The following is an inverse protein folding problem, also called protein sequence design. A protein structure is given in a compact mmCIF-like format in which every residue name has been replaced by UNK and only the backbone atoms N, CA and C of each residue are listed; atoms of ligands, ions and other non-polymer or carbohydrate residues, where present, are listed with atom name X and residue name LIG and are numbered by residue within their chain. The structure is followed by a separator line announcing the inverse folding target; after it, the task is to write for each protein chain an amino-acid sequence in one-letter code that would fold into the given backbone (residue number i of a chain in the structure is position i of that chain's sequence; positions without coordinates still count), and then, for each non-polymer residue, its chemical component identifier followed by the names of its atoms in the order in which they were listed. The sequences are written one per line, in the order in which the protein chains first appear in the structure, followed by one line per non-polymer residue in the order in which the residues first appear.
data_IF_206023964196
#
_entry.id   IF_206023964196
#
_cell.length_a   1.000
_cell.length_b   1.000
_cell.length_c   1.000
_cell.angle_alpha   90.00
_cell.angle_beta   90.00
_cell.angle_gamma   90.00
#
_symmetry.space_group_name_H-M   'P 1'
#
loop_
_entity.id
_entity.type
_entity.pdbx_description
1 polymer ?
#
# COMPACT_ATOMS: atom_id res chain seq x y z
N UNK A 1 -17.87 -11.62 -45.87
CA UNK A 1 -16.99 -10.35 -46.12
C UNK A 1 -15.73 -10.05 -45.18
N UNK A 2 -15.86 -9.80 -43.59
CA UNK A 2 -14.89 -9.65 -42.84
C UNK A 2 -13.97 -10.92 -43.16
N UNK A 3 -14.25 -11.96 -43.43
CA UNK A 3 -13.04 -13.43 -43.60
C UNK A 3 -12.13 -13.08 -45.00
N UNK A 4 -12.39 -11.84 -45.89
CA UNK A 4 -11.96 -12.32 -47.17
C UNK A 4 -10.90 -10.36 -46.77
N UNK A 5 -9.92 -11.24 -47.07
CA UNK A 5 -8.65 -9.52 -46.95
C UNK A 5 -8.96 -8.24 -48.02
N UNK A 6 -8.90 -8.68 -48.52
CA UNK A 6 -9.21 -7.40 -49.49
C UNK A 6 -10.93 -6.97 -49.34
N UNK A 7 -12.02 -7.53 -48.95
CA UNK A 7 -13.17 -6.83 -48.62
C UNK A 7 -12.82 -6.02 -47.03
N UNK A 8 -12.03 -6.97 -46.46
CA UNK A 8 -12.23 -6.57 -44.67
C UNK A 8 -11.89 -5.17 -44.87
N UNK A 9 -10.86 -4.32 -45.20
CA UNK A 9 -10.49 -2.92 -44.85
C UNK A 9 -11.27 -1.85 -45.66
N UNK A 10 -12.07 -2.50 -46.54
CA UNK A 10 -13.06 -1.31 -47.19
C UNK A 10 -14.11 -1.48 -46.07
N UNK A 11 -14.61 -2.83 -45.80
CA UNK A 11 -15.91 -2.74 -45.06
C UNK A 11 -15.52 -2.18 -43.37
N UNK A 12 -14.64 -2.18 -42.70
CA UNK A 12 -14.24 -2.06 -41.55
C UNK A 12 -14.27 -0.62 -41.48
N UNK A 13 -13.48 0.37 -42.80
CA UNK A 13 -13.74 2.15 -43.09
C UNK A 13 -15.10 2.29 -43.33
N UNK A 14 -16.22 1.74 -43.71
CA UNK A 14 -17.70 2.13 -44.03
C UNK A 14 -18.04 1.88 -42.50
N UNK A 15 -17.89 0.82 -41.57
CA UNK A 15 -18.13 0.62 -40.24
C UNK A 15 -18.33 1.57 -39.13
N UNK A 16 -17.48 1.90 -39.24
CA UNK A 16 -16.27 3.04 -38.67
C UNK A 16 -16.92 3.99 -38.92
N UNK A 17 -17.03 4.72 -39.82
CA UNK A 17 -17.75 6.03 -40.58
C UNK A 17 -19.48 6.12 -40.10
N UNK A 18 -19.95 4.78 -40.35
CA UNK A 18 -21.68 4.42 -40.13
C UNK A 18 -21.07 5.01 -38.64
N UNK A 19 -20.45 4.70 -37.56
CA UNK A 19 -20.51 4.75 -36.58
C UNK A 19 -20.41 5.76 -35.85
N UNK A 20 -19.49 6.82 -36.55
CA UNK A 20 -19.18 8.11 -36.31
C UNK A 20 -20.46 8.76 -36.57
N UNK A 21 -21.07 8.99 -37.90
CA UNK A 21 -21.96 9.66 -38.31
C UNK A 21 -23.28 9.85 -37.52
N UNK A 22 -23.55 7.76 -37.09
CA UNK A 22 -24.96 7.67 -36.48
C UNK A 22 -24.97 7.22 -35.32
N UNK A 23 -23.87 7.68 -34.17
CA UNK A 23 -23.88 7.19 -32.93
C UNK A 23 -24.66 7.42 -31.97
N UNK A 24 -25.49 8.49 -32.14
CA UNK A 24 -27.02 9.01 -31.68
C UNK A 24 -28.07 7.30 -31.81
N UNK A 25 -28.13 7.21 -33.01
CA UNK A 25 -29.24 6.67 -33.04
C UNK A 25 -29.18 5.40 -33.19
N UNK A 26 -27.36 4.55 -32.99
CA UNK A 26 -27.28 3.62 -32.47
C UNK A 26 -28.08 3.12 -31.40
N UNK A 27 -28.80 2.00 -31.54
CA UNK A 27 -29.08 0.86 -30.40
C UNK A 27 -28.37 0.19 -29.66
N UNK A 28 -28.61 -0.21 -28.21
CA UNK A 28 -27.93 -1.00 -27.20
C UNK A 28 -27.27 -2.06 -28.57
N UNK A 29 -28.34 -2.91 -28.96
CA UNK A 29 -27.95 -4.34 -29.61
C UNK A 29 -26.71 -4.45 -30.47
N UNK A 30 -27.51 -2.95 -31.34
CA UNK A 30 -26.07 -2.52 -32.43
C UNK A 30 -24.62 -2.51 -31.81
N UNK A 31 -24.57 -2.00 -30.92
CA UNK A 31 -23.61 -1.12 -30.25
C UNK A 31 -22.91 -2.61 -29.91
N UNK A 32 -23.59 -3.47 -29.31
CA UNK A 32 -23.07 -4.63 -28.65
C UNK A 32 -22.80 -5.63 -30.01
N UNK A 33 -23.14 -5.70 -31.13
CA UNK A 33 -23.14 -6.36 -31.92
C UNK A 33 -21.77 -6.22 -32.45
N UNK A 34 -21.28 -4.75 -33.00
CA UNK A 34 -20.22 -4.09 -33.30
C UNK A 34 -19.34 -4.31 -32.74
N UNK A 35 -19.30 -4.04 -31.56
CA UNK A 35 -18.08 -4.38 -30.15
C UNK A 35 -18.00 -6.08 -29.73
N UNK A 36 -18.47 -6.50 -30.24
CA UNK A 36 -18.18 -8.63 -30.16
C UNK A 36 -17.50 -8.38 -31.66
N UNK A 37 -17.70 -8.06 -32.88
CA UNK A 37 -16.92 -7.84 -33.97
C UNK A 37 -15.43 -6.79 -33.99
N UNK A 38 -15.38 -5.74 -33.24
CA UNK A 38 -14.22 -5.38 -32.69
C UNK A 38 -13.43 -6.31 -32.28
N UNK A 39 -14.23 -6.89 -31.17
CA UNK A 39 -13.19 -8.24 -30.38
C UNK A 39 -12.77 -9.65 -31.20
N UNK A 40 -13.90 -9.98 -32.28
CA UNK A 40 -13.42 -10.83 -32.65
C UNK A 40 -12.14 -10.85 -34.04
N UNK A 41 -11.84 -9.19 -34.31
CA UNK A 41 -10.74 -9.24 -35.01
C UNK A 41 -9.60 -8.76 -34.29
N UNK A 42 -9.71 -8.35 -33.23
CA UNK A 42 -8.46 -8.14 -32.43
C UNK A 42 -7.95 -6.52 -32.44
N UNK A 43 -6.72 -6.59 -31.67
CA UNK A 43 -6.29 -4.99 -32.28
C UNK A 43 -5.55 -4.87 -32.87
N UNK A 44 -6.09 -4.30 -33.95
CA UNK A 44 -5.97 -3.83 -35.31
C UNK A 44 -5.98 -2.45 -35.25
N UNK A 45 -5.11 -1.70 -36.03
CA UNK A 45 -5.24 -0.30 -36.30
C UNK A 45 -7.32 0.36 -36.51
N UNK A 46 -7.70 -0.39 -37.52
CA UNK A 46 -8.81 0.13 -37.88
C UNK A 46 -9.99 -0.65 -36.79
N UNK A 47 -9.42 -1.32 -35.62
CA UNK A 47 -10.52 -1.89 -35.18
C UNK A 47 -10.63 -1.27 -33.35
N UNK A 48 -8.92 -0.35 -33.63
CA UNK A 48 -8.84 0.60 -32.34
C UNK A 48 -9.41 1.69 -32.58
N UNK A 49 -9.32 2.23 -33.93
CA UNK A 49 -10.38 3.34 -34.16
C UNK A 49 -11.87 2.91 -33.95
N UNK A 50 -12.43 2.37 -34.72
CA UNK A 50 -13.55 1.93 -34.81
C UNK A 50 -13.99 1.71 -32.82
N UNK A 51 -13.09 0.92 -32.60
CA UNK A 51 -13.75 1.11 -30.64
C UNK A 51 -13.36 2.38 -29.91
N UNK A 52 -12.82 3.10 -30.45
CA UNK A 52 -12.79 5.08 -29.60
C UNK A 52 -13.77 5.52 -30.58
N UNK A 53 -14.11 5.48 -31.61
CA UNK A 53 -15.47 6.01 -32.20
C UNK A 53 -16.98 5.52 -31.65
N UNK A 54 -17.49 3.96 -31.34
CA UNK A 54 -18.10 3.34 -30.83
C UNK A 54 -18.00 3.78 -29.47
N UNK A 55 -17.44 4.35 -28.84
CA UNK A 55 -17.31 4.37 -27.07
C UNK A 55 -17.09 6.41 -26.91
N UNK A 56 -17.31 6.93 -28.10
CA UNK A 56 -16.71 8.32 -27.48
C UNK A 56 -15.45 8.55 -26.99
N UNK A 57 -14.36 7.88 -27.72
CA UNK A 57 -12.64 7.66 -27.12
C UNK A 57 -13.01 7.39 -25.71
N UNK A 58 -13.97 6.02 -25.56
CA UNK A 58 -13.95 5.94 -23.96
C UNK A 58 -15.07 6.23 -22.71
N UNK A 59 -15.69 7.22 -23.26
CA UNK A 59 -16.58 7.94 -22.27
C UNK A 59 -18.03 7.28 -22.11
N UNK A 60 -18.42 6.80 -23.57
CA UNK A 60 -19.66 6.02 -23.61
C UNK A 60 -19.77 4.45 -23.85
N UNK A 61 -19.82 3.91 -22.87
CA UNK A 61 -19.69 2.34 -23.11
C UNK A 61 -21.21 1.40 -23.25
N UNK A 62 -22.13 2.27 -23.51
CA UNK A 62 -22.99 1.27 -23.31
C UNK A 62 -23.54 0.44 -24.28
N UNK A 63 -24.16 -0.73 -23.58
CA UNK A 63 -24.20 -2.27 -24.60
C UNK A 63 -23.40 -3.24 -24.73
N UNK A 64 -21.83 -2.61 -23.78
CA UNK A 64 -20.99 -3.39 -23.81
C UNK A 64 -19.85 -3.32 -22.48
N UNK A 65 -20.36 -2.19 -21.83
CA UNK A 65 -19.93 -2.15 -20.70
C UNK A 65 -19.05 -3.53 -19.69
N UNK A 66 -19.73 -4.62 -19.81
CA UNK A 66 -19.17 -5.98 -18.71
C UNK A 66 -18.20 -6.37 -19.48
N UNK A 67 -17.84 -6.49 -20.70
CA UNK A 67 -16.66 -6.86 -21.51
C UNK A 67 -15.70 -5.96 -21.79
N UNK A 68 -15.90 -4.69 -21.93
CA UNK A 68 -14.64 -3.94 -22.39
C UNK A 68 -13.72 -3.64 -21.12
N UNK A 69 -14.17 -4.05 -20.10
CA UNK A 69 -12.29 -3.74 -19.70
C UNK A 69 -11.52 -5.14 -19.54
N UNK A 70 -12.32 -6.27 -19.68
CA UNK A 70 -11.41 -7.60 -20.65
C UNK A 70 -10.73 -6.94 -21.65
N UNK A 71 -11.15 -6.80 -22.54
CA UNK A 71 -10.70 -6.41 -23.97
C UNK A 71 -9.96 -4.99 -23.81
N UNK A 72 -9.79 -4.18 -22.95
CA UNK A 72 -9.01 -3.40 -22.42
C UNK A 72 -7.83 -3.66 -22.07
N UNK A 73 -7.56 -4.51 -20.80
CA UNK A 73 -6.89 -4.86 -20.13
C UNK A 73 -5.71 -5.71 -21.30
N UNK A 74 -6.54 -6.78 -21.92
CA UNK A 74 -5.87 -7.68 -23.29
C UNK A 74 -4.83 -6.87 -24.04
N UNK A 75 -5.54 -5.56 -24.82
CA UNK A 75 -4.99 -4.85 -25.35
C UNK A 75 -4.29 -4.37 -25.12
N UNK A 76 -3.93 -3.87 -23.60
CA UNK A 76 -2.81 -3.18 -23.32
C UNK A 76 -1.63 -4.07 -23.02
N UNK A 77 -1.90 -5.68 -22.56
CA UNK A 77 -1.07 -6.43 -22.44
C UNK A 77 -0.84 -6.66 -23.73
N UNK A 78 -0.69 -7.01 -24.85
CA UNK A 78 -0.43 -7.23 -26.55
C UNK A 78 0.34 -6.52 -26.89
N UNK A 79 0.24 -4.97 -26.67
CA UNK A 79 0.44 -3.62 -27.15
C UNK A 79 1.89 -2.92 -26.45
N UNK A 80 1.82 -3.45 -24.72
CA UNK A 80 2.95 -2.49 -24.21
C UNK A 80 4.08 -3.61 -23.47
N UNK A 81 3.67 -4.98 -23.75
CA UNK A 81 4.62 -5.94 -23.85
C UNK A 81 5.67 -6.51 -24.99
N UNK A 82 5.33 -5.78 -26.29
CA UNK A 82 6.13 -5.71 -27.45
C UNK A 82 6.66 -4.85 -27.82
N UNK A 83 8.15 -4.87 -28.24
CA UNK A 83 8.72 -3.39 -28.28
C UNK A 83 8.58 -2.49 -29.75
N UNK A 84 8.44 -1.49 -29.06
CA UNK A 84 7.66 -0.07 -30.17
C UNK A 84 6.09 -0.98 -31.15
N UNK A 85 5.32 -1.41 -30.37
CA UNK A 85 4.49 -1.66 -30.95
C UNK A 85 3.25 -0.15 -31.29
N UNK A 86 2.92 0.00 -32.82
CA UNK A 86 2.60 1.02 -33.19
C UNK A 86 1.59 1.61 -32.60
N UNK A 87 0.62 0.95 -32.15
CA UNK A 87 -0.66 1.31 -31.86
C UNK A 87 -0.54 1.27 -29.77
N UNK A 88 0.59 0.93 -29.55
CA UNK A 88 0.80 1.02 -28.08
C UNK A 88 0.28 2.79 -27.42
N UNK A 89 0.36 3.85 -28.47
CA UNK A 89 0.40 4.99 -27.60
C UNK A 89 -1.77 5.07 -27.83
N UNK A 90 -2.48 4.81 -28.89
CA UNK A 90 -3.73 4.94 -29.50
C UNK A 90 -4.46 3.92 -28.00
N UNK A 91 -3.74 2.62 -27.76
CA UNK A 91 -4.40 1.78 -26.91
C UNK A 91 -4.56 2.57 -25.48
N UNK A 92 -3.12 2.88 -24.96
CA UNK A 92 -3.21 4.02 -23.58
C UNK A 92 -4.01 5.02 -23.72
N UNK A 93 -4.59 5.62 -24.53
CA UNK A 93 -5.30 6.85 -24.88
C UNK A 93 -6.74 6.47 -24.71
N UNK A 94 -6.79 5.69 -25.21
CA UNK A 94 -8.54 4.79 -25.10
C UNK A 94 -8.37 3.94 -23.58
N UNK A 95 -7.51 3.35 -22.98
CA UNK A 95 -7.71 3.14 -21.73
C UNK A 95 -7.26 3.96 -20.70
N UNK A 96 -6.92 5.30 -20.84
CA UNK A 96 -7.27 6.57 -19.81
C UNK A 96 -8.28 7.51 -19.47
N UNK A 97 -9.29 7.30 -21.34
CA UNK A 97 -10.38 8.03 -20.46
C UNK A 97 -11.36 6.46 -20.54
N UNK A 98 -11.09 5.50 -20.26
CA UNK A 98 -12.16 4.41 -20.27
C UNK A 98 -12.13 4.36 -18.34
N UNK A 99 -10.72 4.37 -17.84
CA UNK A 99 -10.57 4.36 -16.23
C UNK A 99 -11.03 6.01 -16.08
N UNK A 100 -10.88 6.71 -16.88
CA UNK A 100 -11.50 8.39 -16.39
C UNK A 100 -12.99 8.35 -16.16
N UNK A 101 -13.76 7.72 -17.02
CA UNK A 101 -15.31 7.83 -17.44
C UNK A 101 -15.87 6.54 -16.83
N UNK A 102 -15.43 5.60 -16.47
CA UNK A 102 -16.27 4.43 -16.40
C UNK A 102 -15.63 3.48 -15.61
N UNK A 103 -14.45 3.83 -14.60
CA UNK A 103 -13.74 2.97 -13.30
C UNK A 103 -15.04 2.23 -12.68
N UNK A 104 -16.13 2.60 -12.42
CA UNK A 104 -17.34 1.61 -11.93
C UNK A 104 -17.42 0.54 -12.69
N UNK A 105 -17.73 0.16 -14.20
CA UNK A 105 -17.44 -0.89 -14.47
C UNK A 105 -16.15 -1.88 -14.94
N UNK A 106 -14.84 -1.41 -14.27
CA UNK A 106 -13.73 -1.78 -14.45
C UNK A 106 -13.66 -3.11 -12.87
N UNK A 107 -13.79 -4.05 -13.70
CA UNK A 107 -13.36 -5.71 -12.63
C UNK A 107 -11.97 -5.30 -11.80
N UNK A 108 -11.76 -6.19 -10.98
CA UNK A 108 -10.41 -6.17 -10.54
C UNK A 108 -9.40 -6.57 -11.17
N UNK A 109 -9.74 -7.68 -11.54
CA UNK A 109 -8.57 -8.84 -12.12
C UNK A 109 -7.85 -7.87 -13.47
N UNK A 110 -8.99 -7.13 -14.45
CA UNK A 110 -8.50 -6.37 -15.79
C UNK A 110 -8.21 -4.99 -14.89
N UNK A 111 -8.49 -4.81 -14.20
CA UNK A 111 -7.32 -3.62 -13.25
C UNK A 111 -5.65 -3.62 -12.83
N UNK A 112 -5.99 -4.93 -12.24
CA UNK A 112 -4.79 -5.54 -12.20
C UNK A 112 -3.55 -6.09 -13.11
N UNK A 113 -4.06 -6.44 -14.48
CA UNK A 113 -3.66 -6.56 -15.75
C UNK A 113 -2.62 -5.51 -15.93
N UNK A 114 -3.83 -4.41 -15.95
CA UNK A 114 -3.65 -3.04 -16.57
C UNK A 114 -2.13 -2.08 -15.61
N UNK A 115 -2.30 -2.42 -14.24
CA UNK A 115 -1.14 -1.61 -13.57
C UNK A 115 -0.21 -2.74 -14.01
N UNK A 116 -0.61 -4.20 -13.55
CA UNK A 116 1.07 -4.87 -13.45
C UNK A 116 1.80 -4.21 -14.95
N UNK A 117 0.58 -4.48 -16.34
CA UNK A 117 1.37 -3.90 -17.71
C UNK A 117 2.34 -3.11 -17.54
N UNK A 118 1.40 -1.68 -16.89
CA UNK A 118 1.95 -0.34 -17.43
C UNK A 118 2.99 -0.01 -16.17
N UNK A 119 3.05 -0.39 -14.87
CA UNK A 119 4.50 -0.79 -13.91
C UNK A 119 5.65 -1.52 -14.70
N UNK A 120 5.08 -2.74 -15.17
CA UNK A 120 6.67 -3.14 -16.20
C UNK A 120 6.92 -2.14 -17.22
N UNK A 121 5.94 -1.97 -18.02
CA UNK A 121 6.25 -0.85 -18.97
C UNK A 121 7.24 0.21 -18.95
N UNK A 122 6.98 1.72 -18.25
CA UNK A 122 7.31 2.35 -17.38
C UNK A 122 8.77 1.94 -16.96
N UNK A 123 8.86 0.84 -16.55
CA UNK A 123 10.55 0.19 -15.91
C UNK A 123 11.27 -0.24 -17.29
N UNK A 124 11.14 -0.04 -18.21
CA UNK A 124 11.79 -0.66 -19.70
C UNK A 124 12.53 0.27 -19.95
N UNK A 125 12.06 1.40 -19.97
CA UNK A 125 13.09 2.56 -20.83
C UNK A 125 12.41 3.69 -20.07
N UNK A 126 12.78 5.00 -20.39
CA UNK A 126 12.60 6.11 -20.43
C UNK A 126 11.97 6.90 -21.85
N UNK A 127 10.88 6.66 -22.74
CA UNK A 127 10.55 7.25 -23.73
C UNK A 127 8.73 7.81 -23.28
N UNK A 128 8.49 8.16 -24.88
CA UNK A 128 7.38 8.67 -24.80
C UNK A 128 6.60 7.94 -23.98
N UNK A 129 6.22 6.76 -24.12
CA UNK A 129 5.22 5.99 -23.88
C UNK A 129 5.23 6.11 -21.99
N UNK A 130 6.23 6.02 -21.41
CA UNK A 130 6.95 6.37 -20.15
C UNK A 130 5.19 7.31 -19.25
N UNK A 131 5.60 8.44 -19.85
CA UNK A 131 4.64 9.73 -19.63
C UNK A 131 3.18 9.03 -19.80
N UNK A 132 2.53 8.22 -20.71
CA UNK A 132 1.14 8.11 -20.52
C UNK A 132 1.08 6.65 -19.94
N UNK A 133 2.10 5.95 -19.59
CA UNK A 133 2.06 5.13 -18.17
C UNK A 133 1.92 5.58 -17.23
N UNK A 134 2.52 6.90 -16.81
CA UNK A 134 2.19 7.12 -15.53
C UNK A 134 0.62 7.91 -15.24
N UNK A 135 0.15 8.72 -16.27
CA UNK A 135 -1.06 8.89 -16.38
C UNK A 135 -1.96 7.81 -15.74
N UNK A 136 -1.87 6.45 -16.78
CA UNK A 136 -2.88 5.98 -16.42
C UNK A 136 -3.01 5.68 -15.23
N UNK A 137 -1.68 5.41 -14.57
CA UNK A 137 -1.45 4.97 -13.21
C UNK A 137 -2.32 6.12 -12.49
N UNK A 138 -1.85 7.80 -12.91
CA UNK A 138 -2.60 8.38 -11.74
C UNK A 138 -4.04 8.60 -12.50
N UNK A 139 -4.58 8.18 -13.54
CA UNK A 139 -6.06 8.02 -13.54
C UNK A 139 -6.68 6.55 -12.47
N UNK A 140 -5.99 5.59 -12.48
CA UNK A 140 -5.78 4.40 -11.75
C UNK A 140 -6.17 4.83 -10.28
N UNK A 141 -5.48 5.76 -9.81
CA UNK A 141 -5.30 6.58 -8.56
C UNK A 141 -6.52 7.06 -8.07
N UNK A 142 -6.78 7.93 -9.62
CA UNK A 142 -8.20 8.89 -8.92
C UNK A 142 -9.35 8.12 -8.96
N UNK A 143 -9.68 7.15 -9.50
CA UNK A 143 -10.86 6.86 -9.96
C UNK A 143 -10.70 5.13 -8.96
N UNK A 144 -10.62 4.74 -8.15
CA UNK A 144 -10.81 3.89 -6.82
C UNK A 144 -10.47 2.50 -7.31
N UNK A 145 -9.07 2.26 -7.79
CA UNK A 145 -8.34 0.80 -7.81
C UNK A 145 -7.67 0.57 -7.05
N UNK A 146 -7.41 1.14 -5.10
CA UNK A 146 -6.88 0.93 -4.49
C UNK A 146 -6.90 -0.91 -4.50
N UNK A 147 -8.16 -1.43 -4.14
CA UNK A 147 -8.40 -2.87 -4.41
C UNK A 147 -7.28 -3.67 -4.81
N UNK A 148 -7.34 -3.32 -6.36
CA UNK A 148 -6.48 -3.87 -7.26
C UNK A 148 -5.16 -3.87 -7.05
N UNK A 149 -4.51 -2.98 -6.43
CA UNK A 149 -3.32 -2.25 -5.90
C UNK A 149 -2.96 -3.31 -4.36
N UNK A 150 -3.99 -3.33 -3.49
CA UNK A 150 -3.72 -4.08 -2.37
C UNK A 150 -3.04 -6.03 -2.56
N UNK A 151 -4.36 -6.30 -3.37
CA UNK A 151 -4.63 -7.25 -4.16
C UNK A 151 -3.30 -7.62 -4.86
N UNK A 152 -2.37 -6.68 -5.52
CA UNK A 152 -1.27 -6.73 -6.37
C UNK A 152 -0.21 -7.17 -5.16
N UNK A 153 0.04 -6.72 -4.11
CA UNK A 153 0.82 -6.92 -2.80
C UNK A 153 0.23 -8.01 -2.18
N UNK A 154 -0.64 -8.17 -1.92
CA UNK A 154 -0.78 -9.48 -1.42
C UNK A 154 -0.58 -11.02 -2.73
N UNK A 155 -0.77 -11.31 -3.60
CA UNK A 155 -0.61 -11.79 -4.67
C UNK A 155 1.10 -12.50 -4.46
N UNK A 156 1.85 -11.82 -4.53
CA UNK A 156 3.65 -11.50 -4.23
C UNK A 156 3.87 -12.42 -2.77
N UNK A 157 3.04 -12.12 -1.67
CA UNK A 157 3.66 -12.71 -0.68
C UNK A 157 3.43 -14.39 -0.52
N UNK A 158 2.64 -15.03 -1.32
CA UNK A 158 2.23 -16.44 -1.64
C UNK A 158 3.36 -17.24 -2.03
N UNK A 159 4.60 -16.41 -2.87
CA UNK A 159 5.35 -17.16 -4.06
C UNK A 159 6.61 -17.50 -3.13
N UNK A 160 6.56 -17.38 -1.83
CA UNK A 160 8.22 -17.55 -1.40
C UNK A 160 8.25 -18.76 -0.93
N UNK A 161 7.33 -19.82 -0.76
CA UNK A 161 7.98 -21.29 -0.39
C UNK A 161 8.97 -21.97 -1.86
N UNK A 162 10.03 -21.92 -1.58
CA UNK A 162 10.31 -23.34 -2.16
C UNK A 162 11.64 -22.58 -2.97
N UNK A 163 13.06 -22.58 -1.76
CA UNK A 163 14.30 -22.34 -2.51
C UNK A 163 15.03 -23.82 -3.02
N UNK A 164 14.34 -23.78 -4.13
CA UNK A 164 14.74 -25.35 -4.97
C UNK A 164 15.24 -24.82 -6.31
N UNK A 165 16.26 -24.53 -7.33
CA UNK A 165 17.35 -24.80 -8.10
C UNK A 165 16.13 -23.19 -8.88
N UNK A 166 17.02 -22.20 -9.09
CA UNK A 166 16.49 -20.90 -9.77
C UNK A 166 16.77 -20.82 -11.81
N UNK A 167 16.16 -21.31 -12.07
CA UNK A 167 16.40 -20.92 -13.37
C UNK A 167 16.52 -19.76 -14.17
N UNK A 168 16.59 -19.28 -15.78
CA UNK A 168 17.17 -18.02 -15.97
C UNK A 168 15.28 -17.52 -16.08
N UNK A 169 14.78 -18.23 -16.04
CA UNK A 169 12.99 -17.61 -16.64
C UNK A 169 12.56 -17.00 -15.03
N UNK A 170 13.40 -17.41 -14.21
CA UNK A 170 12.74 -17.25 -12.64
C UNK A 170 13.50 -16.07 -11.97
N UNK A 171 14.67 -15.83 -12.90
CA UNK A 171 15.27 -14.04 -12.38
C UNK A 171 14.54 -13.47 -12.66
N UNK A 172 13.98 -13.23 -14.32
CA UNK A 172 13.30 -12.57 -15.30
C UNK A 172 12.02 -12.31 -14.83
N UNK A 173 11.08 -13.35 -13.90
CA UNK A 173 10.31 -13.09 -13.36
C UNK A 173 10.40 -12.38 -11.74
N UNK A 174 11.23 -12.55 -11.17
CA UNK A 174 11.43 -11.72 -10.05
C UNK A 174 11.69 -10.52 -10.47
N UNK A 175 12.58 -9.95 -11.26
CA UNK A 175 12.26 -8.86 -11.58
C UNK A 175 11.41 -7.97 -12.36
N UNK A 176 10.31 -8.67 -12.38
CA UNK A 176 9.69 -8.24 -13.32
C UNK A 176 7.92 -8.01 -11.96
N UNK A 177 8.27 -8.95 -10.87
CA UNK A 177 7.33 -9.07 -9.50
C UNK A 177 7.93 -7.25 -8.75
N UNK A 178 9.44 -7.33 -8.60
CA UNK A 178 10.04 -6.37 -7.97
C UNK A 178 9.54 -4.77 -8.52
N UNK A 179 9.50 -4.88 -10.07
CA UNK A 179 9.02 -3.77 -11.00
C UNK A 179 7.48 -3.30 -10.63
N UNK A 180 6.80 -4.31 -10.84
CA UNK A 180 5.37 -3.97 -9.87
C UNK A 180 5.05 -3.76 -8.95
N UNK A 181 5.83 -4.14 -7.70
CA UNK A 181 5.48 -4.08 -6.25
C UNK A 181 6.02 -3.10 -5.98
N UNK A 182 7.17 -2.23 -6.77
CA UNK A 182 7.94 -0.75 -6.44
C UNK A 182 6.56 0.19 -7.09
N UNK A 183 6.10 -0.35 -8.27
CA UNK A 183 4.68 1.19 -8.98
C UNK A 183 3.38 0.73 -7.85
N UNK A 184 3.63 -0.30 -7.69
CA UNK A 184 1.90 -0.25 -6.43
C UNK A 184 2.50 0.37 -5.25
N UNK A 185 3.13 0.41 -4.41
CA UNK A 185 3.73 1.08 -3.26
C UNK A 185 3.35 1.83 -3.65
N UNK A 186 4.30 2.46 -4.81
CA UNK A 186 4.19 4.15 -5.28
C UNK A 186 2.82 5.08 -5.14
N UNK A 187 2.22 4.10 -6.17
CA UNK A 187 0.68 4.01 -6.20
C UNK A 187 0.15 4.63 -5.00
N UNK A 188 -0.09 3.20 -4.20
CA UNK A 188 -1.23 3.17 -2.99
C UNK A 188 -0.59 4.54 -2.09
N UNK A 189 0.64 4.56 -2.23
CA UNK A 189 0.89 5.59 -1.16
C UNK A 189 1.02 7.11 -1.90
N UNK A 190 0.37 7.54 -2.66
CA UNK A 190 0.59 8.71 -3.64
C UNK A 190 -1.46 8.63 -3.74
N UNK A 191 -2.05 7.55 -4.02
CA UNK A 191 -3.39 7.71 -3.91
C UNK A 191 -3.80 8.01 -2.37
N UNK A 192 -3.33 7.58 -1.33
CA UNK A 192 -3.96 7.36 -0.10
C UNK A 192 -3.21 8.80 0.81
N UNK A 193 -1.93 9.41 0.84
CA UNK A 193 -1.61 10.67 1.47
C UNK A 193 -0.55 11.08 0.55
N UNK A 194 -0.84 11.18 -0.67
CA UNK A 194 -0.30 12.20 -1.71
C UNK A 194 -0.76 13.85 -1.46
N UNK A 195 -0.67 14.18 -3.07
CA UNK A 195 -0.92 15.68 -2.94
C UNK A 195 -2.48 15.70 -3.88
N UNK A 196 -2.58 14.96 -4.31
CA UNK A 196 -3.96 15.11 -4.90
C UNK A 196 -4.76 14.00 -4.38
N UNK A 197 -5.50 14.76 -3.32
CA UNK A 197 -6.38 13.74 -2.52
C UNK A 197 -7.82 13.44 -3.65
N UNK A 198 -8.14 12.05 -3.41
CA UNK A 198 -9.66 11.68 -3.70
C UNK A 198 -10.20 11.77 -2.27
N UNK A 199 -11.17 12.52 -1.79
CA UNK A 199 -12.23 12.25 -0.73
C UNK A 199 -13.01 11.21 -0.71
N UNK A 200 -13.29 10.18 -1.95
CA UNK A 200 -14.19 9.55 -2.21
C UNK A 200 -14.14 8.35 -1.31
N UNK A 201 -13.12 7.85 -1.10
CA UNK A 201 -13.65 6.14 0.10
C UNK A 201 -12.17 6.30 0.88
N UNK A 202 -12.49 6.66 2.13
CA UNK A 202 -12.07 6.53 3.45
C UNK A 202 -11.67 5.33 3.60
N UNK A 203 -10.73 4.69 3.70
CA UNK A 203 -9.91 3.01 3.86
C UNK A 203 -9.03 3.53 5.07
N UNK A 204 -9.14 2.55 6.14
CA UNK A 204 -8.54 2.61 7.33
C UNK A 204 -7.00 2.33 6.71
N UNK A 205 -6.31 3.37 7.46
CA UNK A 205 -4.80 3.79 6.84
C UNK A 205 -4.39 2.06 7.56
N UNK A 206 -4.35 1.47 8.18
CA UNK A 206 -3.79 -0.04 8.71
C UNK A 206 -4.15 -0.88 7.87
N UNK A 207 -5.30 -0.99 7.09
CA UNK A 207 -5.44 -1.60 5.84
C UNK A 207 -4.48 -1.99 4.76
N UNK A 208 -3.49 -1.01 4.69
CA UNK A 208 -2.88 -0.38 3.33
C UNK A 208 -1.38 -0.86 4.30
N UNK A 209 -1.22 -0.24 5.72
CA UNK A 209 0.20 -0.51 5.90
C UNK A 209 0.19 -1.96 6.41
N UNK A 210 -0.69 -3.05 6.27
CA UNK A 210 -0.50 -4.47 6.78
C UNK A 210 -0.14 -5.18 5.65
N UNK A 211 -0.77 -4.68 4.01
CA UNK A 211 -0.13 -5.25 2.49
C UNK A 211 1.63 -4.79 2.61
N UNK A 212 1.78 -3.52 3.16
CA UNK A 212 3.04 -2.82 3.08
C UNK A 212 3.86 -3.70 3.68
N UNK A 213 4.22 -3.83 5.17
CA UNK A 213 4.59 -4.99 5.82
C UNK A 213 4.82 -5.91 5.39
N UNK A 214 3.80 -6.77 4.73
CA UNK A 214 3.87 -8.01 4.73
C UNK A 214 5.22 -8.07 2.88
N UNK A 215 5.25 -6.76 2.05
CA UNK A 215 6.36 -7.15 1.06
C UNK A 215 7.51 -6.37 1.44
N UNK A 216 8.30 -5.97 2.76
CA UNK A 216 9.04 -5.21 2.95
C UNK A 216 10.23 -6.35 2.90
N UNK A 217 9.93 -8.06 3.02
CA UNK A 217 10.81 -9.13 3.35
C UNK A 217 10.87 -9.55 2.02
N UNK A 218 10.37 -9.15 0.64
CA UNK A 218 10.79 -9.12 -1.02
C UNK A 218 12.18 -8.90 -0.99
N UNK A 219 12.68 -7.79 -1.19
CA UNK A 219 13.82 -6.49 -1.25
C UNK A 219 14.26 -5.47 -0.78
N UNK A 220 15.29 -5.06 -0.06
CA UNK A 220 15.75 -4.01 0.31
C UNK A 220 15.47 -3.05 0.08
N UNK A 221 15.46 -2.91 -2.01
CA UNK A 221 14.86 -1.13 -2.52
C UNK A 221 13.35 -1.40 -2.64
N UNK A 222 12.87 -2.11 -2.36
CA UNK A 222 11.44 -2.14 -1.77
C UNK A 222 10.94 -1.65 -0.75
N UNK A 223 11.69 -1.92 0.25
CA UNK A 223 11.70 -2.05 2.05
C UNK A 223 12.01 -0.76 2.01
N UNK A 224 13.15 -0.05 1.81
CA UNK A 224 13.13 1.48 0.93
C UNK A 224 12.20 2.32 0.30
N UNK A 225 10.96 2.12 -0.05
CA UNK A 225 10.18 2.83 -1.11
C UNK A 225 9.16 2.27 -0.20
N UNK A 226 8.64 1.38 0.46
CA UNK A 226 7.98 1.35 1.49
C UNK A 226 8.18 2.64 3.01
N UNK A 227 9.53 2.40 3.18
CA UNK A 227 9.72 3.53 4.51
C UNK A 227 9.96 5.05 4.01
N UNK A 228 10.00 5.60 2.97
CA UNK A 228 9.93 6.55 2.23
C UNK A 228 8.20 6.66 2.05
N UNK A 229 7.34 6.19 1.89
CA UNK A 229 6.00 6.00 1.35
C UNK A 229 5.30 6.29 2.89
N UNK A 230 6.11 5.99 3.78
CA UNK A 230 5.50 5.71 5.19
C UNK A 230 5.90 6.93 5.97
N UNK A 231 7.29 7.13 5.92
CA UNK A 231 7.85 8.51 6.34
C UNK A 231 7.12 10.03 5.85
N UNK A 232 6.67 9.86 4.67
CA UNK A 232 5.26 10.64 3.76
C UNK A 232 3.74 10.94 4.45
N UNK A 233 3.50 9.63 5.03
CA UNK A 233 2.42 9.64 5.64
C UNK A 233 2.77 10.02 7.09
N UNK A 234 3.73 9.80 7.91
CA UNK A 234 3.78 10.43 9.16
C UNK A 234 4.24 11.99 8.95
N UNK A 235 4.42 12.47 8.55
CA UNK A 235 5.18 13.75 7.86
C UNK A 235 3.57 14.77 7.85
N UNK A 236 2.74 13.99 7.28
CA UNK A 236 1.56 14.35 6.42
C UNK A 236 0.61 14.27 7.59
N UNK A 237 0.51 13.66 8.20
CA UNK A 237 -0.91 12.99 9.15
C UNK A 237 -0.33 12.62 10.54
N UNK A 238 1.09 12.86 10.86
CA UNK A 238 1.61 12.62 12.28
C UNK A 238 0.98 12.54 13.22
N UNK A 239 0.44 14.21 13.29
CA UNK A 239 -0.55 14.42 14.47
C UNK A 239 -1.92 14.10 14.99
N UNK A 240 -2.57 13.94 13.78
CA UNK A 240 -4.11 13.06 13.61
C UNK A 240 -3.95 11.37 13.51
N UNK A 241 -2.94 10.65 13.60
CA UNK A 241 -2.79 9.43 13.14
C UNK A 241 -3.54 8.61 14.95
N UNK A 242 -4.40 8.04 14.28
CA UNK A 242 -5.30 6.86 15.40
C UNK A 242 -3.64 6.01 16.24
N UNK A 243 -4.30 5.63 17.26
CA UNK A 243 -3.74 5.14 18.41
C UNK A 243 -3.32 3.70 17.23
N UNK A 244 -4.64 2.92 16.91
CA UNK A 244 -4.24 1.59 16.59
C UNK A 244 -3.31 1.54 14.93
N UNK A 245 -3.09 2.57 14.46
CA UNK A 245 -2.19 3.34 13.41
C UNK A 245 -1.28 2.98 13.72
N UNK A 246 -0.85 4.11 15.02
CA UNK A 246 0.84 3.90 14.96
C UNK A 246 0.89 2.42 16.15
N UNK A 247 0.42 1.65 16.55
CA UNK A 247 0.63 0.02 16.72
C UNK A 247 1.13 -0.67 15.31
N UNK A 248 0.38 -0.34 14.22
CA UNK A 248 0.89 -1.10 13.08
C UNK A 248 1.78 -0.35 12.21
N UNK A 249 2.44 0.90 12.64
CA UNK A 249 3.60 1.26 12.09
C UNK A 249 4.68 0.82 13.07
N UNK A 250 4.55 0.60 13.78
CA UNK A 250 5.76 0.00 14.97
C UNK A 250 5.74 -0.82 14.88
N UNK A 251 4.71 -1.91 14.62
CA UNK A 251 5.14 -3.70 13.77
C UNK A 251 5.84 -3.80 12.77
N UNK A 252 5.34 -2.69 11.71
CA UNK A 252 6.46 -2.33 10.50
C UNK A 252 8.06 -2.16 10.80
N UNK A 253 8.06 -1.08 11.98
CA UNK A 253 9.43 -0.35 12.24
C UNK A 253 9.72 -1.95 12.21
N UNK A 254 9.70 -2.58 13.32
CA UNK A 254 10.12 -3.84 14.33
C UNK A 254 10.67 -4.78 13.43
N UNK A 255 9.53 -5.38 12.34
CA UNK A 255 10.24 -6.16 11.22
C UNK A 255 11.16 -5.59 10.24
N UNK A 256 11.17 -4.26 9.86
CA UNK A 256 12.40 -3.78 9.30
C UNK A 256 13.64 -3.05 10.24
N UNK A 257 13.74 -3.35 11.50
CA UNK A 257 14.66 -3.30 12.37
C UNK A 257 15.10 -4.86 12.26
N UNK A 258 14.59 -6.31 12.21
CA UNK A 258 14.73 -7.32 11.94
C UNK A 258 15.53 -7.49 11.17
N UNK A 259 15.20 -6.96 10.02
CA UNK A 259 15.41 -7.74 8.77
C UNK A 259 16.93 -6.31 8.40
N UNK A 260 17.35 -5.13 9.20
CA UNK A 260 18.46 -4.78 8.84
C UNK A 260 19.62 -5.60 9.75
N UNK A 261 19.36 -5.89 11.01
CA UNK A 261 19.98 -6.99 11.99
C UNK A 261 20.30 -8.36 11.01
N UNK A 262 19.16 -8.87 10.69
CA UNK A 262 19.75 -10.36 9.54
C UNK A 262 20.32 -10.46 8.65
N UNK A 263 20.50 -8.81 7.78
CA UNK A 263 20.63 -8.80 6.19
C UNK A 263 21.59 -7.76 5.79
N UNK A 264 22.68 -7.57 5.26
CA UNK A 264 23.52 -6.64 5.36
C UNK A 264 23.19 -5.86 4.59
N UNK A 265 22.64 -6.04 3.25
CA UNK A 265 21.98 -5.36 1.83
C UNK A 265 20.59 -4.41 2.52
N UNK A 266 19.87 -4.78 3.69
CA UNK A 266 18.90 -4.24 4.44
C UNK A 266 19.42 -2.91 5.00
N UNK A 267 20.35 -3.54 6.06
CA UNK A 267 21.46 -1.74 6.67
C UNK A 267 21.84 -1.04 6.07
N UNK A 268 22.05 -1.91 4.90
CA UNK A 268 22.83 -0.54 4.04
C UNK A 268 21.91 0.45 3.23
N UNK A 269 20.81 -0.18 3.03
CA UNK A 269 19.85 0.65 2.35
C UNK A 269 18.69 1.23 3.25
N UNK A 270 18.23 0.61 4.00
CA UNK A 270 17.00 1.03 4.96
C UNK A 270 17.52 1.75 6.23
N UNK A 271 18.68 1.02 6.40
CA UNK A 271 18.89 2.22 7.88
C UNK A 271 18.88 3.60 8.22
N UNK A 272 19.73 4.18 7.64
CA UNK A 272 19.06 5.56 7.05
C UNK A 272 17.75 6.16 7.71
N UNK A 273 17.04 5.42 6.27
CA UNK A 273 15.58 5.81 6.17
C UNK A 273 15.25 5.72 7.47
N UNK A 274 15.11 4.48 7.59
CA UNK A 274 14.63 4.20 9.36
C UNK A 274 15.03 5.01 10.70
N UNK A 275 16.71 5.25 10.56
CA UNK A 275 16.62 6.11 12.01
C UNK A 275 15.92 7.69 11.28
N UNK A 276 15.63 7.96 10.68
CA UNK A 276 15.24 9.58 10.17
C UNK A 276 13.79 9.62 10.79
N UNK A 277 13.13 8.31 10.12
CA UNK A 277 11.81 8.46 10.83
C UNK A 277 11.66 8.17 12.55
N UNK A 278 12.10 7.69 13.01
CA UNK A 278 12.41 7.01 14.17
C UNK A 278 12.68 8.34 15.05
N UNK A 279 13.51 9.47 14.34
CA UNK A 279 13.67 10.95 15.28
C UNK A 279 12.39 11.22 14.97
N UNK A 280 11.78 11.62 14.10
CA UNK A 280 10.70 12.25 13.46
C UNK A 280 9.28 11.71 14.69
N UNK A 281 9.84 10.48 14.76
CA UNK A 281 8.45 9.71 15.76
C UNK A 281 8.98 10.35 17.28
N UNK A 282 10.01 10.03 17.43
CA UNK A 282 10.48 10.97 19.24
C UNK A 282 10.27 12.57 18.92
N UNK A 283 10.18 13.09 17.77
CA UNK A 283 9.84 14.43 17.36
C UNK A 283 8.08 14.62 17.97
N UNK A 284 7.90 14.11 17.41
CA UNK A 284 5.86 13.74 17.48
C UNK A 284 5.61 13.62 18.91
N UNK A 285 6.35 12.75 19.84
CA UNK A 285 6.03 12.53 21.25
C UNK A 285 6.47 13.54 21.89
N UNK A 286 7.68 13.95 22.17
CA UNK A 286 8.41 15.46 22.66
C UNK A 286 7.19 16.57 22.22
N UNK A 287 6.90 16.46 21.20
CA UNK A 287 5.41 17.94 21.08
C UNK A 287 4.21 16.89 21.55
N UNK A 288 3.88 16.09 22.33
CA UNK A 288 2.70 15.44 22.51
C UNK A 288 1.63 15.12 21.94
N UNK A 289 2.23 14.69 20.12
CA UNK A 289 1.39 14.65 19.23
C UNK A 289 1.41 13.04 19.44
N UNK A 290 2.20 12.26 19.71
CA UNK A 290 2.44 10.46 19.39
C UNK A 290 1.12 10.08 20.18
N UNK A 291 -0.13 9.48 19.21
CA UNK A 291 -1.40 8.73 20.13
C UNK A 291 -1.08 7.50 20.85
N UNK A 292 -0.03 7.08 20.77
CA UNK A 292 0.71 5.37 21.30
C UNK A 292 1.57 5.64 22.67
N UNK A 293 1.37 4.73 23.19
CA UNK A 293 1.94 4.17 24.10
C UNK A 293 3.54 4.62 24.03
N UNK A 294 4.41 5.27 24.72
CA UNK A 294 5.21 5.47 24.90
C UNK A 294 6.41 4.50 24.83
N UNK A 295 6.07 3.00 25.69
CA UNK A 295 6.58 1.79 26.13
C UNK A 295 7.03 1.29 24.25
N UNK A 296 5.63 1.21 23.55
CA UNK A 296 6.10 1.26 22.08
C UNK A 296 7.48 1.71 21.43
N UNK A 297 7.22 2.71 21.65
CA UNK A 297 8.36 3.44 20.97
C UNK A 297 9.61 2.90 21.40
N UNK A 298 9.89 3.55 23.10
CA UNK A 298 11.36 3.15 23.78
C UNK A 298 11.66 1.75 23.44
N UNK A 299 10.53 0.39 23.78
CA UNK A 299 10.98 -0.77 23.21
C UNK A 299 11.86 -0.85 21.77
N UNK A 300 11.51 -0.49 20.77
CA UNK A 300 11.94 0.09 19.46
C UNK A 300 12.74 0.18 19.40
N UNK A 301 12.97 1.45 20.15
CA UNK A 301 14.32 2.19 19.98
C UNK A 301 15.57 1.29 21.11
N UNK A 302 15.00 0.63 21.89
CA UNK A 302 16.04 -0.52 22.55
C UNK A 302 16.42 -1.15 21.57
N UNK A 303 15.91 -1.91 20.63
CA UNK A 303 15.85 -3.37 20.07
C UNK A 303 17.35 -2.72 19.04
N UNK A 304 17.14 -1.60 18.88
CA UNK A 304 18.50 -0.70 17.89
C UNK A 304 19.32 0.58 18.29
N UNK A 305 19.43 0.14 19.73
CA UNK A 305 20.54 1.11 20.62
C UNK A 305 21.63 1.14 20.54
N UNK A 306 22.06 0.49 19.42
CA UNK A 306 23.17 0.45 19.52
C UNK A 306 23.64 1.01 18.18
N UNK A 307 23.11 1.17 17.11
CA UNK A 307 23.33 2.25 16.08
C UNK A 307 22.56 3.64 16.01
N UNK A 308 21.71 3.86 17.07
CA UNK A 308 21.09 4.97 17.53
C UNK A 308 22.10 6.57 17.71
N UNK A 309 21.69 7.65 17.35
CA UNK A 309 22.25 8.86 18.06
C UNK A 309 22.58 8.59 19.38
N UNK A 310 23.20 9.18 20.46
CA UNK A 310 23.13 9.02 21.71
C UNK A 310 22.64 10.02 22.39
N UNK A 311 22.06 11.09 21.79
CA UNK A 311 20.38 11.63 22.12
C UNK A 311 19.23 11.24 22.42
N UNK A 312 18.98 10.18 21.22
CA UNK A 312 17.96 9.09 21.91
C UNK A 312 17.89 8.13 22.95
N UNK A 313 19.70 7.48 23.04
CA UNK A 313 19.84 6.77 23.62
C UNK A 313 19.71 7.50 25.30
N UNK A 314 19.88 8.61 25.37
CA UNK A 314 20.05 9.67 26.44
C UNK A 314 18.23 9.69 26.91
N UNK A 315 17.95 9.85 26.01
CA UNK A 315 15.91 10.68 25.99
C UNK A 315 15.46 8.53 26.41
N UNK A 316 16.32 7.54 25.97
CA UNK A 316 15.83 6.84 26.46
C UNK A 316 15.51 6.10 27.51
N UNK A 317 16.97 6.01 27.91
CA UNK A 317 17.65 6.32 29.34
C UNK A 317 16.74 7.00 30.52
N UNK A 318 16.37 7.73 30.27
CA UNK A 318 15.66 9.13 31.02
C UNK A 318 14.25 8.41 31.36
N UNK A 319 13.66 8.41 30.01
CA UNK A 319 12.07 7.51 29.70
C UNK A 319 11.86 6.36 30.95
N UNK A 320 13.13 5.42 31.16
CA UNK A 320 13.33 3.89 31.56
C UNK A 320 13.40 4.40 33.06
N UNK A 321 14.30 5.78 33.40
CA UNK A 321 14.79 5.40 35.09
C UNK A 321 13.54 6.79 35.30
N UNK A 322 13.02 7.31 34.74
CA UNK A 322 11.62 8.07 35.19
C UNK A 322 10.36 7.31 35.95
N UNK A 323 10.29 6.08 34.87
CA UNK A 323 9.29 4.56 34.95
C UNK A 323 9.57 3.59 36.29
N UNK A 324 10.79 3.95 36.59
CA UNK A 324 11.22 2.94 38.14
C UNK A 324 11.23 3.90 39.09
N UNK A 325 11.10 5.25 38.63
CA UNK A 325 11.28 6.02 40.03
C UNK A 325 9.90 6.35 40.61
N UNK A 326 8.85 6.19 39.24
CA UNK A 326 7.61 6.42 39.67
C UNK A 326 7.04 4.65 40.85
N UNK A 327 7.29 3.46 39.91
CA UNK A 327 7.39 2.59 40.96
C UNK A 327 7.96 2.42 42.22
N UNK A 328 8.94 3.09 41.96
CA UNK A 328 9.74 3.02 43.70
C UNK A 328 8.82 3.94 44.59
N UNK A 329 8.42 5.08 44.08
CA UNK A 329 7.70 5.90 44.68
C UNK A 329 5.98 5.35 45.36
N UNK A 330 5.44 4.69 44.16
CA UNK A 330 4.45 3.81 44.19
C UNK A 330 4.74 2.84 45.54
N UNK A 331 5.55 1.82 45.01
CA UNK A 331 6.50 0.80 46.13
C UNK A 331 6.47 1.13 47.56
N UNK A 332 7.32 2.50 48.05
CA UNK A 332 7.52 2.87 48.70
C UNK A 332 6.33 3.57 49.63
N UNK A 333 4.91 4.09 49.52
CA UNK A 333 4.32 4.70 49.74
C UNK A 333 2.79 3.21 50.04
N UNK A 334 2.96 2.07 48.96
CA UNK A 334 1.80 0.88 48.84
C UNK A 334 2.65 0.67 50.78
N UNK A 335 4.19 0.31 50.81
CA UNK A 335 4.67 -0.41 51.76
C UNK A 335 4.21 0.55 53.20
N UNK A 336 4.58 2.14 53.51
CA UNK A 336 3.62 2.67 54.12
C UNK A 336 2.79 2.38 54.78
N UNK A 337 1.65 2.44 53.62
CA UNK A 337 0.29 1.87 54.13
C UNK A 337 -0.42 1.12 54.62
N UNK A 338 0.32 -0.37 54.05
CA UNK A 338 0.51 -1.45 54.38
C UNK A 338 1.32 -2.04 55.83
N UNK A 339 2.20 -1.16 55.86
CA UNK A 339 2.71 -1.06 57.76
C UNK A 339 2.04 -1.02 58.33
N UNK A 340 1.61 0.45 58.16
CA UNK A 340 0.27 1.14 59.08
C UNK A 340 -0.82 0.43 59.32
N UNK A 341 -1.28 -0.29 58.39
CA UNK A 341 -2.13 -0.92 58.26
C UNK A 341 -2.26 -2.78 58.81
N UNK A 342 -1.23 -3.33 59.15
CA UNK A 342 -0.32 -4.06 59.43
C UNK A 342 -0.43 -3.99 60.97
N UNK A 343 0.69 -2.64 61.01
CA UNK A 343 0.76 -2.51 62.63
C UNK A 343 -0.96 -2.00 63.55
N UNK A 344 -1.56 -1.51 62.51
CA UNK A 344 -2.83 -0.92 63.53
C UNK A 344 -4.27 -1.90 63.54
N UNK A 345 -3.82 -2.90 62.78
CA UNK A 345 -4.91 -3.96 62.31
C UNK A 345 -4.62 -5.74 62.98
N UNK A 346 -3.47 -5.62 63.07
CA UNK A 346 -2.74 -6.39 63.86
C UNK A 346 -1.91 -6.57 65.01
N UNK A 347 -1.23 -5.65 65.14
CA UNK A 347 -0.22 -5.55 66.24
C UNK A 347 -0.92 -5.17 67.23
N UNK A 348 -2.02 -4.11 66.99
CA UNK A 348 -2.20 -3.52 67.98
C UNK A 348 -3.28 -4.41 69.28
N UNK A 349 -4.17 -4.93 68.71
CA UNK A 349 -4.92 -5.94 69.25
C UNK A 349 -4.62 -6.60 69.81
N UNK A 350 -3.31 -7.50 69.53
CA UNK A 350 -2.48 -8.27 69.84
C UNK A 350 -1.70 -7.99 70.83
N UNK A 351 -1.38 -6.92 71.32
CA UNK A 351 -0.69 -5.89 72.38
C UNK A 351 -1.33 -5.64 73.03
N UNK A 352 -3.17 -5.52 73.44
CA UNK A 352 -3.99 -4.93 73.82
C UNK A 352 -4.31 -6.46 74.74
N UNK A 353 -4.63 -7.78 74.10
CA UNK A 353 -4.78 -8.55 74.39
C UNK A 353 -3.37 -9.10 75.59
N UNK A 354 -2.00 -8.93 75.36
CA UNK A 354 -1.22 -9.11 76.28
C UNK A 354 -0.90 -8.98 77.37
N UNK A 355 -1.76 -6.79 77.54
CA UNK A 355 -1.68 -6.04 78.36
C UNK A 355 -2.81 -6.67 79.20
N UNK A 356 -3.74 -6.99 78.75
CA UNK A 356 -4.75 -7.67 79.70
C UNK A 356 -4.26 -9.01 80.16
N UNK A 357 -3.88 -10.06 79.66
CA UNK A 357 -3.23 -10.93 80.33
C UNK A 357 -2.32 -10.61 81.35
N UNK A 358 -1.60 -9.77 81.38
CA UNK A 358 -0.56 -9.36 82.92
C UNK A 358 -1.42 -8.64 83.84
N UNK A 359 -2.47 -7.96 83.38
CA UNK A 359 -3.71 -7.55 84.72
C UNK A 359 -4.34 -8.76 85.11
N UNK A 360 -4.67 -9.90 84.86
CA UNK A 360 -5.19 -10.74 85.33
C UNK A 360 -5.11 -12.02 86.05
N UNK A 361 -3.25 -12.13 85.82
CA UNK A 361 -2.22 -12.47 87.02
C UNK A 361 -2.02 -12.11 88.09
N UNK A 362 -2.62 -10.83 87.88
CA UNK A 362 -1.85 -10.35 89.36
C UNK A 362 -3.32 -10.14 90.56
N UNK A 363 -4.38 -10.76 90.18
CA UNK A 363 -5.48 -11.18 91.45
C UNK A 363 -5.05 -12.43 91.72
#
# INVERSE_FOLDING_TARGET
MLSDPDAKIPTLKVLAQMTETQHSQLGLALRHTFFNTIREIGCEELTVNWLAVLSENGKTIHGFEKDLDALIAEWIKQTLLVNDHPLALHVLQLAQNVIQHNAAFLGEASMKTVVRTVCVRACRGYDRLTSFCLEILDSVLKYRTRKALISILNDSCVGQRSQGNRRANDEYNEKKIKMVLRGAIFCLASASWGTGQIDAVRYSLGSIIEPMRNVTQVDEVICADVLYGIRRLIQKYGRDLQHMTWVKLVELFETVVDLCEQRLEYAKTCENSLHQILLLIEQLYSDGHFAASPDLLYDLIEKCADRRPDTSVVKLIQYRAMAMSELHAFYTKYRALYEHELVTQLMIPVLQETENESSSRIQ
#
